data_IF_329179557417
#
_entry.id   IF_329179557417
#
_cell.length_a   1.000
_cell.length_b   1.000
_cell.length_c   1.000
_cell.angle_alpha   90.00
_cell.angle_beta   90.00
_cell.angle_gamma   90.00
#
_symmetry.space_group_name_H-M   'P 1'
#
loop_
_entity.id
_entity.type
_entity.pdbx_description
1 polymer ?
#
# COMPACT_ATOMS: atom_id res chain seq x y z
N UNK A 1 -3.14 -29.84 8.04
CA UNK A 1 -1.72 -29.48 7.45
C UNK A 1 -1.68 -29.70 6.11
N UNK A 2 -2.69 -30.49 5.51
CA UNK A 2 -2.75 -31.17 4.31
C UNK A 2 -3.06 -29.62 3.52
N UNK A 3 -3.98 -28.82 3.48
CA UNK A 3 -4.74 -28.08 3.48
C UNK A 3 -3.59 -26.53 2.74
N UNK A 4 -2.96 -26.02 3.72
CA UNK A 4 -2.34 -25.26 3.56
C UNK A 4 -0.96 -25.28 2.36
N UNK A 5 -0.31 -26.64 2.33
CA UNK A 5 0.30 -26.48 1.34
C UNK A 5 -0.21 -26.35 -0.16
N UNK A 6 -1.58 -26.92 -0.34
CA UNK A 6 -2.34 -26.63 -1.37
C UNK A 6 -2.51 -25.22 -1.83
N UNK A 7 -2.61 -24.32 -0.72
CA UNK A 7 -2.78 -23.22 -0.85
C UNK A 7 -1.81 -22.47 -1.49
N UNK A 8 -0.55 -22.12 -1.08
CA UNK A 8 1.10 -21.78 -1.61
C UNK A 8 1.19 -22.44 -3.06
N UNK A 9 1.28 -23.40 -3.19
CA UNK A 9 1.46 -24.04 -4.40
C UNK A 9 0.39 -23.50 -5.49
N UNK A 10 -0.77 -23.76 -5.25
CA UNK A 10 -2.26 -23.19 -6.21
C UNK A 10 -2.03 -21.55 -6.13
N UNK A 11 -0.93 -20.66 -5.39
CA UNK A 11 -0.40 -19.34 -5.42
C UNK A 11 0.37 -18.63 -6.10
N UNK A 12 1.38 -20.02 -6.01
CA UNK A 12 2.65 -19.76 -6.92
C UNK A 12 2.20 -20.35 -8.17
N UNK A 13 1.54 -20.94 -8.52
CA UNK A 13 1.14 -20.84 -9.73
C UNK A 13 -0.12 -20.33 -10.56
N UNK A 14 -1.03 -19.56 -9.90
CA UNK A 14 -1.84 -18.38 -10.59
C UNK A 14 -1.19 -17.04 -10.91
N UNK A 15 -0.43 -16.84 -9.67
CA UNK A 15 0.74 -15.48 -10.13
C UNK A 15 0.77 -15.26 -11.78
N UNK A 16 0.35 -15.71 -12.63
CA UNK A 16 0.33 -15.52 -14.07
C UNK A 16 -0.73 -15.38 -14.67
N UNK A 17 -2.07 -15.57 -13.89
CA UNK A 17 -3.11 -15.37 -15.57
C UNK A 17 -4.09 -14.28 -15.02
N UNK A 18 -3.68 -13.03 -14.47
CA UNK A 18 -4.29 -11.79 -14.31
C UNK A 18 -5.12 -11.86 -15.81
N UNK A 19 -6.17 -12.66 -16.23
CA UNK A 19 -7.15 -12.63 -17.22
C UNK A 19 -8.88 -12.29 -16.76
N UNK A 20 -8.96 -13.25 -15.67
CA UNK A 20 -10.32 -13.14 -15.32
C UNK A 20 -10.69 -12.27 -14.03
N UNK A 21 -10.19 -11.85 -13.57
CA UNK A 21 -10.54 -10.18 -12.98
C UNK A 21 -10.65 -8.75 -14.02
N UNK A 22 -11.35 -9.15 -14.38
CA UNK A 22 -12.04 -8.30 -15.74
C UNK A 22 -12.40 -7.07 -14.35
N UNK A 23 -11.37 -6.29 -13.77
CA UNK A 23 -12.02 -4.79 -13.71
C UNK A 23 -12.02 -4.31 -14.85
N UNK A 24 -13.23 -4.13 -15.42
CA UNK A 24 -13.43 -3.07 -16.23
C UNK A 24 -12.07 -2.03 -16.54
N UNK A 25 -11.21 -1.91 -16.80
CA UNK A 25 -10.51 -0.83 -16.74
C UNK A 25 -11.46 0.38 -17.41
N UNK A 26 -11.59 1.49 -16.69
CA UNK A 26 -12.80 3.02 -17.32
C UNK A 26 -12.06 2.49 -18.53
N UNK A 27 -13.10 2.71 -19.49
CA UNK A 27 -13.22 3.16 -20.83
C UNK A 27 -12.46 4.62 -20.95
N UNK A 28 -11.72 4.25 -22.13
CA UNK A 28 -10.50 5.64 -22.14
C UNK A 28 -11.62 6.97 -22.42
N UNK A 29 -12.56 6.42 -22.36
CA UNK A 29 -14.06 7.80 -22.28
C UNK A 29 -14.26 8.06 -20.82
N UNK A 30 -14.16 7.38 -19.67
CA UNK A 30 -14.42 7.08 -18.36
C UNK A 30 -12.54 8.16 -17.94
N UNK A 31 -11.88 7.58 -18.40
CA UNK A 31 -10.97 8.16 -18.17
C UNK A 31 -10.32 9.84 -18.90
N UNK A 32 -10.92 9.91 -19.80
CA UNK A 32 -11.45 11.18 -20.13
C UNK A 32 -12.30 12.39 -19.39
N UNK A 33 -13.47 11.40 -19.24
CA UNK A 33 -14.02 12.38 -18.43
C UNK A 33 -14.02 12.33 -16.91
N UNK A 34 -12.69 11.43 -16.11
CA UNK A 34 -12.47 12.06 -15.17
C UNK A 34 -11.26 13.07 -14.93
N UNK A 35 -10.80 13.31 -16.20
CA UNK A 35 -9.36 13.94 -16.32
C UNK A 35 -10.42 15.53 -16.85
N UNK A 36 -11.19 15.57 -17.61
CA UNK A 36 -12.01 16.89 -17.84
C UNK A 36 -12.88 17.61 -16.48
N UNK A 37 -13.36 16.49 -15.85
CA UNK A 37 -13.99 17.01 -14.53
C UNK A 37 -12.42 17.73 -13.15
N UNK A 38 -11.14 16.91 -13.68
CA UNK A 38 -10.30 17.77 -13.23
C UNK A 38 -9.69 19.19 -13.18
N UNK A 39 -10.17 19.39 -14.53
CA UNK A 39 -9.61 20.42 -15.14
C UNK A 39 -10.03 21.90 -14.66
N UNK A 40 -11.04 22.09 -14.03
CA UNK A 40 -12.11 23.13 -13.69
C UNK A 40 -12.00 23.23 -11.94
N UNK A 41 -11.05 22.76 -11.41
CA UNK A 41 -11.31 23.83 -10.06
C UNK A 41 -9.74 24.32 -9.75
N UNK A 42 -10.57 25.46 -9.45
CA UNK A 42 -8.88 26.51 -8.92
C UNK A 42 -9.11 26.37 -7.32
N UNK A 43 -8.12 25.60 -6.63
CA UNK A 43 -7.67 26.01 -5.62
C UNK A 43 -7.92 24.73 -4.31
N UNK A 44 -7.19 24.10 -4.31
CA UNK A 44 -7.07 23.40 -2.35
C UNK A 44 -6.68 22.33 -2.42
N UNK A 45 -7.28 21.26 -2.61
CA UNK A 45 -7.55 20.45 -2.14
C UNK A 45 -7.58 18.69 -2.73
N UNK A 46 -6.38 18.51 -3.35
CA UNK A 46 -6.24 17.11 -4.12
C UNK A 46 -4.67 16.84 -3.52
N UNK A 47 -4.06 17.55 -3.16
CA UNK A 47 -2.50 17.01 -2.84
C UNK A 47 -1.92 16.84 -1.28
N UNK A 48 -3.21 16.99 -0.75
CA UNK A 48 -2.84 16.56 0.80
C UNK A 48 -3.53 15.22 1.18
N UNK A 49 -4.51 14.64 0.38
CA UNK A 49 -4.83 12.92 0.62
C UNK A 49 -4.24 12.45 -0.31
N UNK A 50 -3.47 13.11 -1.17
CA UNK A 50 -3.09 11.75 -2.17
C UNK A 50 -1.56 11.73 -1.39
N UNK A 51 -0.87 13.03 -0.91
CA UNK A 51 -0.15 13.24 -0.20
C UNK A 51 0.49 11.99 0.99
N UNK A 52 -0.94 12.21 1.50
CA UNK A 52 -0.88 11.24 3.17
C UNK A 52 -1.12 9.61 2.83
N UNK A 53 -1.38 9.39 1.73
CA UNK A 53 -1.71 7.70 1.57
C UNK A 53 -0.07 7.56 0.77
N UNK A 54 0.09 8.51 0.00
CA UNK A 54 1.62 7.64 -0.44
C UNK A 54 2.62 7.60 0.72
N UNK A 55 2.50 8.59 1.82
CA UNK A 55 3.65 8.28 2.72
C UNK A 55 2.91 7.55 3.86
N UNK A 56 1.58 7.00 4.04
CA UNK A 56 1.55 6.37 4.74
C UNK A 56 1.72 4.80 4.08
N UNK A 57 1.79 4.24 2.98
CA UNK A 57 2.31 3.30 2.45
C UNK A 57 3.83 2.92 2.11
N UNK A 58 4.69 4.27 2.01
CA UNK A 58 5.76 4.34 2.36
C UNK A 58 6.42 4.08 3.50
N UNK A 59 5.68 4.52 4.88
CA UNK A 59 5.56 4.33 6.33
C UNK A 59 5.98 2.47 6.30
N UNK A 60 4.77 2.34 5.86
CA UNK A 60 4.57 0.87 6.08
C UNK A 60 5.70 -0.21 5.41
N UNK A 61 5.78 0.17 4.54
CA UNK A 61 7.36 -0.82 3.91
C UNK A 61 8.86 -0.11 4.62
N UNK A 62 8.94 0.70 4.53
CA UNK A 62 9.98 1.30 5.94
C UNK A 62 9.80 0.39 7.41
N UNK A 63 8.60 0.11 7.80
CA UNK A 63 8.31 -0.59 9.12
C UNK A 63 8.27 -2.15 8.76
N UNK A 64 8.38 -2.86 7.52
CA UNK A 64 8.80 -3.77 7.18
C UNK A 64 10.22 -4.34 6.71
N UNK A 65 10.63 -2.74 6.06
CA UNK A 65 12.43 -2.95 6.15
C UNK A 65 13.14 -3.21 7.25
N UNK A 66 12.51 -2.82 8.30
CA UNK A 66 12.83 -2.48 9.97
C UNK A 66 13.20 -3.85 10.60
N UNK A 67 11.79 -4.35 10.27
CA UNK A 67 11.60 -5.60 10.63
C UNK A 67 12.74 -6.93 10.57
N UNK A 68 12.56 -6.98 9.37
CA UNK A 68 13.57 -7.53 8.38
C UNK A 68 15.46 -7.60 8.41
N UNK A 69 15.37 -6.71 8.64
CA UNK A 69 16.95 -5.84 9.21
C UNK A 69 17.21 -6.69 10.51
N UNK A 70 16.17 -5.94 11.07
CA UNK A 70 16.27 -6.83 12.53
C UNK A 70 16.44 -8.09 12.61
N UNK A 71 15.72 -8.45 12.12
CA UNK A 71 15.10 -10.20 12.33
C UNK A 71 16.82 -11.00 11.54
N UNK A 72 16.87 -10.11 10.54
CA UNK A 72 18.21 -11.39 10.10
C UNK A 72 19.55 -10.53 10.85
N UNK A 73 19.71 -9.50 11.20
CA UNK A 73 20.73 -8.92 12.17
C UNK A 73 21.13 -9.85 13.44
N UNK A 74 19.47 -10.34 14.09
CA UNK A 74 19.66 -10.54 15.52
C UNK A 74 19.70 -12.52 14.76
N UNK A 75 19.71 -12.91 13.65
CA UNK A 75 19.98 -14.36 13.22
C UNK A 75 21.76 -14.45 13.04
N UNK A 76 22.45 -13.33 12.31
CA UNK A 76 23.47 -13.25 11.93
C UNK A 76 24.20 -13.70 13.02
N UNK A 77 23.92 -12.75 14.08
CA UNK A 77 24.29 -12.63 15.41
C UNK A 77 24.23 -13.81 16.45
N UNK A 78 22.76 -14.18 16.32
CA UNK A 78 23.16 -15.75 17.26
C UNK A 78 23.71 -16.63 16.55
N UNK A 79 23.97 -16.65 15.27
CA UNK A 79 25.03 -17.60 14.09
C UNK A 79 26.50 -17.38 14.61
N UNK A 80 26.85 -16.12 14.64
CA UNK A 80 28.28 -15.47 15.09
C UNK A 80 28.72 -16.08 16.66
N UNK A 81 27.53 -15.70 17.86
CA UNK A 81 27.70 -16.37 18.96
C UNK A 81 27.44 -17.45 18.96
N UNK A 82 26.97 -18.18 17.85
CA UNK A 82 26.89 -19.97 17.89
C UNK A 82 28.17 -20.04 17.79
N UNK A 83 29.05 -20.38 16.27
CA UNK A 83 30.37 -20.23 15.95
C UNK A 83 31.21 -19.92 17.15
N UNK A 84 31.17 -18.84 17.94
CA UNK A 84 32.30 -18.67 19.25
C UNK A 84 32.01 -19.55 20.28
N UNK A 85 30.76 -19.85 20.36
CA UNK A 85 30.53 -20.90 21.61
C UNK A 85 31.01 -22.43 21.15
N UNK A 86 31.06 -22.99 19.48
CA UNK A 86 31.25 -24.42 19.51
C UNK A 86 33.04 -24.26 19.55
N UNK A 87 33.39 -23.25 18.88
CA UNK A 87 34.92 -22.90 18.50
C UNK A 87 36.15 -22.63 19.73
N UNK A 88 34.97 -21.37 20.47
CA UNK A 88 36.01 -20.94 21.55
C UNK A 88 36.19 -19.62 20.44
N UNK A 89 36.57 -18.69 21.90
CA UNK A 89 37.16 -17.34 20.73
C UNK A 89 38.28 -17.00 19.81
N UNK A 90 39.02 -18.07 19.93
CA UNK A 90 40.37 -18.72 18.78
C UNK A 90 40.04 -19.26 18.53
N UNK A 91 39.85 -19.60 17.27
CA UNK A 91 39.14 -21.36 16.52
C UNK A 91 40.02 -21.13 15.76
N UNK A 92 40.50 -22.74 15.14
CA UNK A 92 41.34 -23.62 14.83
C UNK A 92 41.42 -22.37 13.05
N UNK A 93 42.78 -22.57 12.97
CA UNK A 93 42.49 -21.66 11.49
C UNK A 93 41.74 -22.29 10.31
N UNK A 94 40.96 -23.24 10.11
CA UNK A 94 40.31 -23.02 8.72
C UNK A 94 38.86 -22.28 9.18
N UNK A 95 38.71 -22.55 10.49
CA UNK A 95 37.84 -22.08 10.54
C UNK A 95 37.38 -19.70 10.63
N UNK A 96 38.46 -19.24 10.99
CA UNK A 96 38.39 -18.12 10.65
C UNK A 96 38.06 -17.39 9.62
N UNK A 97 38.73 -17.69 8.33
CA UNK A 97 37.67 -16.96 7.40
C UNK A 97 36.20 -17.22 7.15
N UNK A 98 35.13 -18.00 7.94
CA UNK A 98 34.19 -18.27 8.41
C UNK A 98 33.65 -17.38 9.50
N UNK A 99 34.35 -17.30 10.52
CA UNK A 99 33.98 -16.20 11.69
C UNK A 99 34.04 -14.82 10.70
N UNK A 100 35.34 -14.32 9.96
CA UNK A 100 35.00 -13.21 9.63
C UNK A 100 33.90 -13.18 8.58
N UNK A 101 33.49 -14.01 7.84
CA UNK A 101 32.23 -13.67 6.72
C UNK A 101 31.60 -13.35 7.43
N UNK A 102 31.10 -13.94 8.67
CA UNK A 102 30.01 -13.77 9.72
C UNK A 102 30.12 -12.57 10.08
N UNK A 103 30.88 -11.79 10.60
CA UNK A 103 31.35 -10.59 11.32
C UNK A 103 31.06 -9.52 10.24
N UNK A 104 31.57 -9.94 9.06
CA UNK A 104 31.35 -8.62 7.95
C UNK A 104 30.49 -9.47 7.28
N UNK A 105 28.99 -10.12 7.71
CA UNK A 105 27.73 -10.18 7.62
C UNK A 105 27.18 -8.92 8.22
N UNK A 106 27.61 -9.22 9.39
CA UNK A 106 27.25 -8.30 10.30
C UNK A 106 26.66 -6.85 10.53
N UNK A 107 28.71 -6.78 10.40
CA UNK A 107 28.67 -5.77 10.01
C UNK A 107 27.70 -4.72 8.79
N UNK A 108 27.78 -5.39 7.73
CA UNK A 108 27.28 -5.09 6.35
C UNK A 108 25.74 -5.00 6.98
N UNK A 109 24.81 -5.42 7.72
CA UNK A 109 23.47 -5.05 8.31
C UNK A 109 23.37 -3.74 9.23
N UNK A 110 24.84 -3.65 10.12
CA UNK A 110 24.68 -2.77 10.89
C UNK A 110 24.82 -1.53 9.90
N UNK A 111 25.54 -1.23 9.15
CA UNK A 111 26.17 -0.52 7.53
C UNK A 111 25.02 0.12 6.64
N UNK A 112 23.87 -0.93 6.51
CA UNK A 112 22.71 -1.15 6.25
C UNK A 112 21.92 -0.03 6.62
N UNK A 113 21.41 -0.32 8.25
CA UNK A 113 21.07 0.54 8.44
C UNK A 113 21.30 1.81 9.09
N UNK A 114 22.86 2.08 8.86
CA UNK A 114 22.99 3.37 8.68
C UNK A 114 22.97 4.52 7.73
N UNK A 115 23.11 3.80 6.78
CA UNK A 115 23.12 4.70 5.32
C UNK A 115 21.55 4.65 4.69
N UNK A 116 20.65 3.84 5.64
CA UNK A 116 18.96 3.84 5.32
C UNK A 116 18.89 5.38 5.39
N UNK A 117 19.29 6.16 6.18
CA UNK A 117 19.17 8.15 6.21
C UNK A 117 19.26 8.83 5.21
N UNK A 118 20.10 8.35 4.51
CA UNK A 118 20.15 9.23 3.04
C UNK A 118 19.75 8.79 1.66
N UNK A 119 18.86 8.14 1.41
CA UNK A 119 17.86 7.96 0.65
C UNK A 119 17.79 6.92 -0.45
N UNK A 120 16.92 6.45 -1.31
CA UNK A 120 16.64 5.36 -2.10
C UNK A 120 17.01 4.10 -1.55
N UNK A 121 15.17 3.49 -1.27
CA UNK A 121 14.89 1.91 -0.89
C UNK A 121 15.69 0.76 -1.52
N UNK A 122 15.21 1.34 -2.89
CA UNK A 122 15.20 -0.13 -4.11
C UNK A 122 16.54 -0.30 -4.22
N UNK A 123 17.23 0.79 -4.80
CA UNK A 123 18.92 0.85 -4.99
C UNK A 123 20.01 0.18 -4.29
N UNK A 124 19.47 0.32 -2.39
CA UNK A 124 20.13 0.04 -1.35
C UNK A 124 19.41 -1.45 -0.97
N UNK A 125 18.18 -1.82 -1.55
CA UNK A 125 17.65 -2.67 -1.45
C UNK A 125 18.64 -3.40 -2.31
N UNK A 126 18.39 -3.72 -3.91
CA UNK A 126 19.49 -4.14 -4.50
C UNK A 126 21.27 -4.33 -4.26
N UNK A 127 21.67 -3.62 -3.53
CA UNK A 127 23.00 -3.67 -3.02
C UNK A 127 23.36 -4.62 -1.62
N UNK A 128 22.34 -4.14 -1.18
CA UNK A 128 22.33 -5.21 0.34
C UNK A 128 21.91 -6.52 -0.48
N UNK A 129 21.08 -7.32 -1.02
CA UNK A 129 20.38 -8.49 -1.68
C UNK A 129 21.66 -9.00 -2.33
N UNK A 130 22.63 -8.21 -3.40
CA UNK A 130 23.25 -8.61 -4.34
C UNK A 130 25.00 -9.05 -3.04
N UNK A 131 25.21 -7.79 -2.26
CA UNK A 131 26.30 -8.78 -0.95
C UNK A 131 25.83 -9.94 -0.82
N UNK A 132 24.33 -9.98 0.10
CA UNK A 132 24.19 -11.22 0.68
C UNK A 132 24.56 -12.78 -0.14
N UNK A 133 23.96 -12.73 -1.26
CA UNK A 133 24.65 -13.70 -2.41
C UNK A 133 26.10 -13.79 -2.40
N UNK A 134 26.57 -12.79 -2.81
CA UNK A 134 28.19 -12.79 -2.44
C UNK A 134 28.79 -13.61 -1.68
N UNK A 135 28.20 -12.99 -0.19
CA UNK A 135 28.56 -13.53 0.93
C UNK A 135 28.18 -14.95 1.79
N UNK A 136 26.98 -15.18 1.31
CA UNK A 136 26.48 -16.75 1.08
C UNK A 136 27.23 -17.59 0.19
N UNK A 137 27.97 -17.07 -0.89
CA UNK A 137 28.71 -18.03 -1.85
C UNK A 137 30.39 -18.61 -1.68
N UNK A 138 30.07 -16.96 -0.70
CA UNK A 138 31.57 -17.33 0.16
C UNK A 138 31.63 -18.44 0.70
N UNK A 139 30.57 -18.30 1.99
CA UNK A 139 30.61 -18.95 3.00
C UNK A 139 30.16 -20.22 2.76
N UNK A 140 29.61 -20.86 1.85
CA UNK A 140 29.26 -21.86 1.27
C UNK A 140 30.78 -22.50 0.16
N UNK A 141 31.78 -21.67 -0.15
CA UNK A 141 33.00 -22.27 -0.84
C UNK A 141 34.17 -22.53 0.27
N UNK A 142 34.13 -21.48 1.50
CA UNK A 142 34.58 -21.92 2.73
C UNK A 142 34.33 -23.09 2.93
N UNK A 143 32.71 -23.64 3.17
CA UNK A 143 32.47 -24.80 4.00
C UNK A 143 33.01 -26.03 3.35
N UNK A 144 33.64 -25.81 2.34
CA UNK A 144 34.09 -27.28 1.25
C UNK A 144 32.86 -27.92 0.64
N UNK A 145 33.21 -29.35 0.12
CA UNK A 145 32.81 -30.43 -0.65
C UNK A 145 31.27 -30.32 -0.04
N UNK A 146 30.73 -30.09 1.35
CA UNK A 146 29.43 -30.29 1.91
C UNK A 146 28.50 -28.54 1.97
N UNK A 147 29.32 -27.74 1.37
CA UNK A 147 28.82 -26.24 1.16
C UNK A 147 27.20 -26.65 0.04
N UNK A 148 26.99 -27.35 -0.41
CA UNK A 148 25.37 -27.81 -1.09
C UNK A 148 24.70 -27.25 -0.49
N UNK A 149 24.40 -27.97 0.79
CA UNK A 149 23.56 -27.76 1.41
C UNK A 149 22.94 -26.37 1.83
N UNK A 150 23.82 -25.13 1.62
CA UNK A 150 23.87 -24.04 1.65
C UNK A 150 22.61 -23.34 0.16
N UNK A 151 22.56 -24.57 -1.11
CA UNK A 151 21.75 -23.91 -2.22
C UNK A 151 20.55 -23.42 -1.72
N UNK A 152 19.72 -24.00 -0.81
CA UNK A 152 18.29 -23.42 0.06
C UNK A 152 18.48 -21.99 -0.14
N UNK A 153 20.00 -21.19 0.46
CA UNK A 153 20.16 -19.86 1.44
C UNK A 153 19.80 -18.76 -0.32
N UNK A 154 20.27 -19.29 -1.42
CA UNK A 154 20.29 -18.64 -2.46
C UNK A 154 18.62 -17.76 -3.07
N UNK A 155 17.33 -18.80 -2.41
CA UNK A 155 15.91 -18.50 -2.40
C UNK A 155 15.61 -16.98 -1.74
N UNK A 156 16.51 -17.07 -0.66
CA UNK A 156 16.40 -16.06 -0.05
C UNK A 156 15.99 -15.03 0.16
N UNK A 157 17.19 -14.51 -0.57
CA UNK A 157 17.27 -12.76 -0.91
C UNK A 157 16.78 -12.69 -2.40
N UNK A 158 16.11 -13.68 -2.98
CA UNK A 158 15.07 -13.80 -4.28
C UNK A 158 14.04 -13.16 -3.80
N UNK A 159 13.42 -14.14 -3.22
CA UNK A 159 11.92 -13.45 -2.54
C UNK A 159 11.81 -12.91 -1.68
N UNK A 160 12.82 -12.36 -1.13
CA UNK A 160 13.11 -11.04 -0.13
C UNK A 160 13.21 -9.88 -1.41
N UNK A 161 14.18 -9.87 -1.84
CA UNK A 161 14.07 -8.51 -3.40
C UNK A 161 12.78 -8.65 -3.66
N UNK A 162 12.05 -9.74 -4.49
CA UNK A 162 11.22 -9.25 -5.30
C UNK A 162 9.41 -9.01 -4.27
N UNK A 163 9.65 -9.27 -2.61
CA UNK A 163 8.68 -8.66 -1.82
C UNK A 163 8.91 -7.21 -1.58
N UNK A 164 10.16 -7.21 -1.24
CA UNK A 164 10.19 -5.06 -1.18
C UNK A 164 10.58 -4.57 -1.76
N UNK A 165 11.53 -4.74 -3.08
CA UNK A 165 12.04 -3.90 -3.88
C UNK A 165 10.59 -4.08 -5.04
N UNK A 166 9.98 -5.76 -5.25
CA UNK A 166 9.16 -5.41 -6.06
C UNK A 166 9.48 -6.64 -7.08
N UNK A 167 8.65 -7.36 -8.14
CA UNK A 167 8.98 -7.57 -9.02
C UNK A 167 10.02 -8.15 -10.08
N UNK A 168 10.45 -6.89 -10.33
CA UNK A 168 11.55 -6.25 -11.26
C UNK A 168 12.64 -6.50 -10.42
N UNK A 169 13.29 -7.02 -9.11
CA UNK A 169 13.94 -7.07 -8.64
C UNK A 169 14.08 -8.97 -8.93
N UNK A 170 13.43 -9.70 -8.98
CA UNK A 170 13.50 -11.09 -9.38
C UNK A 170 14.39 -11.42 -10.38
N UNK A 171 13.99 -10.90 -11.46
CA UNK A 171 15.11 -11.33 -12.77
C UNK A 171 16.80 -11.35 -12.08
N UNK A 172 17.00 -9.86 -12.08
CA UNK A 172 18.31 -10.08 -11.75
C UNK A 172 19.00 -10.49 -10.48
N UNK A 173 18.36 -10.75 -9.25
CA UNK A 173 18.46 -11.08 -8.47
C UNK A 173 18.84 -12.43 -8.79
N UNK A 174 17.96 -13.75 -9.36
CA UNK A 174 17.92 -14.78 -9.83
C UNK A 174 19.50 -15.33 -10.50
N UNK A 175 20.29 -14.14 -11.59
CA UNK A 175 20.38 -14.29 -12.57
C UNK A 175 22.01 -14.00 -11.76
N UNK A 176 22.30 -12.80 -10.77
CA UNK A 176 23.17 -13.11 -9.98
C UNK A 176 23.43 -13.96 -8.96
N UNK A 177 22.39 -14.47 -8.32
CA UNK A 177 22.35 -16.21 -7.51
C UNK A 177 23.08 -17.15 -8.02
N UNK A 178 22.40 -17.48 -9.53
CA UNK A 178 22.57 -18.20 -10.56
C UNK A 178 24.28 -18.29 -11.09
N UNK A 179 24.64 -16.84 -11.78
CA UNK A 179 26.20 -16.96 -11.84
C UNK A 179 26.64 -17.19 -10.91
N UNK A 180 26.35 -16.84 -9.27
CA UNK A 180 27.37 -17.63 -8.36
C UNK A 180 27.37 -18.57 -7.75
N UNK A 181 26.20 -19.22 -8.38
CA UNK A 181 26.39 -20.73 -7.76
C UNK A 181 27.07 -21.25 -9.17
N UNK A 182 26.73 -21.03 -10.16
CA UNK A 182 27.82 -21.33 -11.18
C UNK A 182 29.38 -21.48 -11.48
N UNK A 183 29.47 -19.91 -10.71
CA UNK A 183 31.14 -19.73 -10.40
C UNK A 183 31.71 -20.56 -9.38
N UNK A 184 31.20 -20.59 -8.44
CA UNK A 184 31.26 -21.90 -7.45
C UNK A 184 32.06 -23.44 -7.94
N UNK A 185 30.65 -24.04 -8.68
CA UNK A 185 30.92 -25.43 -9.45
C UNK A 185 31.82 -25.03 -10.62
N UNK A 186 32.33 -24.02 -10.87
CA UNK A 186 33.25 -24.23 -11.82
C UNK A 186 35.06 -24.06 -11.13
N UNK A 187 34.67 -23.57 -9.93
CA UNK A 187 36.12 -23.62 -8.98
C UNK A 187 36.42 -24.64 -8.78
N UNK A 188 35.24 -25.27 -7.85
CA UNK A 188 35.05 -27.11 -7.69
C UNK A 188 35.82 -27.93 -8.58
N UNK A 189 35.64 -28.01 -10.36
CA UNK A 189 35.79 -28.04 -10.94
C UNK A 189 37.60 -28.42 -11.42
N UNK A 190 37.56 -27.16 -11.24
CA UNK A 190 39.32 -26.73 -11.32
C UNK A 190 39.85 -27.26 -10.55
N UNK A 191 39.39 -27.90 -9.57
CA UNK A 191 40.29 -28.56 -8.41
C UNK A 191 40.58 -27.91 -7.16
N UNK A 192 40.01 -26.12 -7.59
CA UNK A 192 40.58 -25.27 -6.32
C UNK A 192 39.54 -25.10 -4.85
N UNK A 193 38.85 -26.09 -5.15
CA UNK A 193 37.59 -26.17 -3.84
C UNK A 193 38.71 -26.85 -2.34
N UNK A 194 38.34 -25.98 -1.37
CA UNK A 194 38.86 -26.75 -0.13
C UNK A 194 38.39 -28.06 -0.02
N UNK A 195 39.27 -28.68 -0.05
CA UNK A 195 38.99 -30.06 -0.32
C UNK A 195 38.76 -30.74 1.15
N UNK A 196 39.30 -30.13 2.09
CA UNK A 196 39.27 -30.18 3.55
C UNK A 196 37.77 -30.02 4.30
N UNK A 197 36.98 -31.38 4.73
CA UNK A 197 36.27 -31.70 5.46
C UNK A 197 36.61 -31.13 6.53
N UNK A 198 35.97 -29.80 7.14
CA UNK A 198 35.45 -29.24 8.36
C UNK A 198 34.28 -30.15 9.37
N UNK A 199 35.22 -30.78 10.68
CA UNK A 199 34.61 -31.55 11.10
C UNK A 199 34.09 -30.82 12.05
N UNK A 200 33.18 -31.03 13.07
CA UNK A 200 32.47 -30.28 14.47
C UNK A 200 33.17 -31.32 14.99
N UNK A 201 33.36 -31.03 16.50
CA UNK A 201 34.02 -31.85 17.68
C UNK A 201 33.41 -33.24 17.69
N UNK A 202 32.34 -33.79 17.25
CA UNK A 202 31.42 -34.94 17.03
C UNK A 202 31.64 -35.38 16.19
N UNK A 203 32.96 -35.08 15.22
CA UNK A 203 32.74 -36.00 13.89
C UNK A 203 31.60 -35.60 13.14
N UNK A 204 30.85 -34.92 13.04
CA UNK A 204 29.37 -34.88 12.29
C UNK A 204 30.07 -33.69 11.37
N UNK A 205 29.95 -33.65 9.74
CA UNK A 205 29.86 -32.30 9.08
C UNK A 205 29.32 -31.06 9.83
N UNK A 206 30.43 -29.96 9.75
CA UNK A 206 29.63 -28.85 10.32
C UNK A 206 28.78 -28.16 9.22
N UNK A 207 29.08 -28.22 8.13
CA UNK A 207 27.75 -27.65 7.14
C UNK A 207 26.47 -28.41 8.03
N UNK A 208 26.22 -29.34 8.16
CA UNK A 208 25.51 -30.05 8.59
C UNK A 208 24.54 -29.50 9.98
N UNK A 209 25.30 -29.35 10.56
CA UNK A 209 24.75 -28.72 12.37
C UNK A 209 24.20 -27.43 12.18
N UNK A 210 25.49 -26.39 10.75
CA UNK A 210 24.79 -25.29 10.73
C UNK A 210 23.86 -25.34 9.45
N UNK A 211 23.33 -26.16 8.94
CA UNK A 211 22.04 -26.01 7.98
C UNK A 211 20.86 -26.33 8.89
N UNK A 212 20.72 -26.97 9.87
CA UNK A 212 19.31 -27.35 10.74
C UNK A 212 18.98 -25.60 11.62
N UNK A 213 19.97 -25.13 12.45
CA UNK A 213 19.68 -23.66 12.71
C UNK A 213 19.29 -22.47 11.75
N UNK A 214 20.10 -22.84 10.40
CA UNK A 214 19.51 -22.31 9.50
C UNK A 214 17.90 -22.31 8.49
N UNK A 215 17.79 -23.48 8.85
CA UNK A 215 16.54 -23.90 8.21
C UNK A 215 15.32 -23.23 9.11
N UNK A 216 15.60 -23.71 10.37
CA UNK A 216 14.48 -23.46 11.14
C UNK A 216 14.61 -21.62 11.56
N UNK A 217 15.55 -21.13 11.12
CA UNK A 217 15.53 -19.89 11.10
C UNK A 217 14.28 -19.03 9.67
N UNK A 218 14.99 -19.78 8.78
CA UNK A 218 14.02 -19.96 7.04
C UNK A 218 12.50 -19.80 7.55
N UNK A 219 12.23 -21.46 8.35
CA UNK A 219 11.02 -21.18 8.22
C UNK A 219 9.83 -20.68 9.62
N UNK A 220 10.83 -19.86 10.47
CA UNK A 220 10.27 -19.10 11.52
C UNK A 220 9.94 -17.85 10.80
N UNK A 221 11.09 -17.01 9.98
CA UNK A 221 11.09 -15.74 9.25
C UNK A 221 10.01 -15.79 8.33
N UNK A 222 9.83 -17.10 7.71
CA UNK A 222 8.55 -17.22 6.89
C UNK A 222 7.18 -17.53 7.21
N UNK A 223 7.32 -18.01 8.41
CA UNK A 223 6.14 -18.04 9.37
C UNK A 223 5.41 -16.38 9.65
N UNK A 224 6.79 -15.89 10.19
CA UNK A 224 6.46 -14.60 10.92
C UNK A 224 6.06 -13.75 9.57
N UNK A 225 6.62 -13.94 8.02
CA UNK A 225 6.32 -12.86 6.90
C UNK A 225 4.71 -13.11 6.71
N UNK A 226 4.62 -15.07 6.58
CA UNK A 226 3.09 -15.10 5.69
C UNK A 226 2.08 -14.49 7.09
N UNK A 227 2.00 -14.69 8.67
CA UNK A 227 1.06 -13.98 8.94
C UNK A 227 1.15 -12.87 9.35
N UNK A 228 2.30 -11.92 8.74
CA UNK A 228 1.88 -10.09 8.56
C UNK A 228 1.55 -10.28 7.59
N UNK A 229 1.44 -11.12 6.65
CA UNK A 229 0.30 -10.96 5.17
C UNK A 229 -0.76 -11.29 5.46
N UNK A 230 -0.85 -12.12 6.22
CA UNK A 230 -2.34 -12.66 6.46
C UNK A 230 -3.18 -11.24 7.41
N UNK A 231 -2.96 -11.40 8.17
CA UNK A 231 -2.65 -9.72 9.07
C UNK A 231 -3.44 -8.87 8.52
N UNK A 232 -2.48 -8.04 7.24
CA UNK A 232 -2.71 -7.53 6.13
C UNK A 232 -3.75 -7.46 5.98
N UNK A 233 -4.07 -8.14 4.54
CA UNK A 233 -5.11 -8.86 3.75
C UNK A 233 -6.33 -8.44 4.34
N UNK A 234 -6.60 -9.17 5.55
CA UNK A 234 -7.61 -8.95 6.60
C UNK A 234 -7.88 -7.77 6.98
N UNK A 235 -6.96 -6.52 7.27
CA UNK A 235 -7.06 -5.23 7.57
C UNK A 235 -7.60 -4.48 6.15
N UNK A 236 -6.96 -4.82 5.05
CA UNK A 236 -7.16 -4.31 4.05
C UNK A 236 -8.85 -4.53 3.75
N UNK A 237 -9.50 -5.53 3.77
CA UNK A 237 -10.52 -6.52 3.42
C UNK A 237 -11.52 -5.87 4.13
N UNK A 238 -11.36 -5.60 5.99
CA UNK A 238 -12.48 -4.73 6.41
C UNK A 238 -12.47 -3.31 6.42
N UNK A 239 -11.28 -2.83 5.68
CA UNK A 239 -11.45 -1.10 5.58
C UNK A 239 -11.86 -0.93 3.63
N UNK A 240 -12.15 -1.67 3.17
CA UNK A 240 -12.38 -1.74 2.11
C UNK A 240 -13.91 -2.31 2.01
N UNK A 241 -14.57 -3.05 3.15
CA UNK A 241 -16.25 -3.54 3.66
C UNK A 241 -16.45 -2.14 4.41
N UNK A 242 -15.84 -1.45 5.32
CA UNK A 242 -16.44 -0.75 5.91
C UNK A 242 -16.65 0.87 5.05
N UNK A 243 -15.64 1.01 3.74
CA UNK A 243 -15.60 2.19 3.28
C UNK A 243 -17.18 1.82 2.18
N UNK A 244 -17.27 0.68 2.08
CA UNK A 244 -18.56 0.07 1.37
C UNK A 244 -19.77 0.79 1.80
N UNK A 245 -19.61 0.19 2.74
CA UNK A 245 -21.20 0.21 4.33
C UNK A 245 -21.49 2.15 4.20
N UNK A 246 -20.16 2.96 4.45
CA UNK A 246 -20.26 4.00 5.00
C UNK A 246 -20.80 4.84 3.62
N UNK A 247 -20.22 4.44 2.25
CA UNK A 247 -20.97 5.05 0.72
C UNK A 247 -22.42 4.27 0.95
N UNK A 248 -23.02 3.34 1.07
CA UNK A 248 -23.92 3.03 1.04
C UNK A 248 -25.08 3.64 1.91
N UNK A 249 -24.61 3.89 3.13
CA UNK A 249 -25.63 5.06 4.06
C UNK A 249 -25.72 6.37 3.55
N UNK A 250 -24.34 6.99 2.73
CA UNK A 250 -24.59 8.44 2.64
C UNK A 250 -25.58 8.16 1.28
N UNK A 251 -25.44 7.28 0.47
CA UNK A 251 -26.67 7.36 -0.85
C UNK A 251 -28.08 6.94 -0.16
N UNK A 252 -28.07 6.31 1.07
CA UNK A 252 -29.47 6.13 1.55
C UNK A 252 -30.05 7.59 1.92
N UNK A 253 -29.34 7.77 2.57
CA UNK A 253 -29.41 9.34 2.89
C UNK A 253 -30.12 10.24 2.16
N UNK A 254 -29.04 10.75 1.08
CA UNK A 254 -29.48 11.04 0.31
C UNK A 254 -30.26 10.92 -0.87
N UNK A 255 -30.89 9.85 -0.81
CA UNK A 255 -32.22 9.14 -1.13
C UNK A 255 -33.59 9.70 -0.60
N UNK A 256 -33.10 9.53 0.45
CA UNK A 256 -33.97 9.57 1.30
C UNK A 256 -34.60 11.36 1.58
N UNK A 257 -33.34 11.89 1.66
CA UNK A 257 -33.75 13.51 1.97
C UNK A 257 -34.06 14.01 0.47
N UNK A 258 -34.00 13.62 -0.60
CA UNK A 258 -34.39 13.81 -1.94
C UNK A 258 -36.17 13.17 -2.11
N UNK A 259 -36.21 12.36 -1.70
CA UNK A 259 -37.62 11.80 -1.41
C UNK A 259 -38.51 12.57 -0.89
N UNK A 260 -38.16 13.18 0.46
CA UNK A 260 -38.38 14.28 1.28
C UNK A 260 -38.80 15.51 0.54
N UNK A 261 -37.54 16.20 0.37
CA UNK A 261 -37.58 17.15 -0.66
C UNK A 261 -39.02 17.33 -2.04
N UNK A 262 -38.70 16.08 -2.51
CA UNK A 262 -39.71 16.09 -3.69
C UNK A 262 -41.15 16.04 -3.42
N UNK A 263 -41.72 15.15 -2.43
CA UNK A 263 -43.04 14.88 -2.08
C UNK A 263 -43.24 15.74 -1.08
N UNK A 264 -42.80 17.21 -0.42
CA UNK A 264 -43.03 18.00 0.76
C UNK A 264 -43.68 19.38 -0.49
N UNK A 265 -45.04 19.19 0.50
CA UNK A 265 -45.98 20.18 -0.35
C UNK A 265 -45.73 22.17 0.00
N UNK A 266 -44.57 22.41 0.22
CA UNK A 266 -43.83 23.46 0.94
C UNK A 266 -42.49 23.40 -0.37
N UNK A 267 -42.95 24.51 -1.35
CA UNK A 267 -41.71 24.74 -2.28
C UNK A 267 -40.41 25.05 -1.57
N UNK A 268 -39.34 24.41 -1.50
CA UNK A 268 -38.20 24.73 -1.21
C UNK A 268 -37.20 24.93 -2.67
N UNK A 269 -35.95 26.14 -2.47
CA UNK A 269 -35.07 26.68 -3.20
C UNK A 269 -34.23 26.82 -2.84
N UNK A 270 -32.90 26.18 -3.27
CA UNK A 270 -31.72 26.82 -2.88
C UNK A 270 -31.21 27.33 -4.00
N UNK A 271 -30.22 29.00 -4.08
CA UNK A 271 -29.18 29.36 -5.01
C UNK A 271 -28.33 29.87 -4.50
N UNK A 272 -27.29 30.23 -5.75
CA UNK A 272 -25.90 30.27 -5.27
C UNK A 272 -25.68 31.84 -4.83
N UNK A 273 -24.80 32.72 -4.31
CA UNK A 273 -24.91 34.09 -4.54
C UNK A 273 -24.91 34.93 -5.48
N UNK A 274 -25.41 34.02 -6.85
CA UNK A 274 -25.45 35.18 -7.97
C UNK A 274 -27.33 34.91 -8.18
N UNK A 275 -27.66 34.43 -7.44
CA UNK A 275 -28.91 33.91 -7.57
C UNK A 275 -29.64 32.56 -9.08
N UNK A 276 -28.42 31.76 -9.17
CA UNK A 276 -28.70 30.86 -9.86
C UNK A 276 -29.17 29.30 -9.07
N UNK A 277 -30.45 28.39 -10.02
CA UNK A 277 -31.21 28.16 -8.88
C UNK A 277 -30.08 26.59 -8.44
N UNK A 278 -29.56 25.84 -8.00
CA UNK A 278 -29.03 24.99 -7.19
C UNK A 278 -29.92 23.75 -7.36
N UNK A 279 -31.17 24.02 -6.48
CA UNK A 279 -31.86 22.64 -6.12
C UNK A 279 -33.56 23.67 -6.14
N UNK A 280 -34.26 22.94 -6.89
CA UNK A 280 -35.73 23.12 -6.69
C UNK A 280 -36.77 22.04 -6.61
N UNK A 281 -37.48 22.03 -5.38
CA UNK A 281 -38.35 21.13 -5.33
C UNK A 281 -39.80 20.80 -6.10
N UNK A 282 -40.36 20.29 -6.00
CA UNK A 282 -41.32 19.68 -7.51
C UNK A 282 -42.69 21.03 -6.68
N UNK A 283 -43.02 21.54 -5.30
CA UNK A 283 -43.55 22.25 -5.21
C UNK A 283 -42.96 24.11 -5.41
N UNK A 284 -42.15 24.13 -5.27
CA UNK A 284 -41.40 25.20 -5.91
C UNK A 284 -41.17 25.56 -7.61
N UNK A 285 -41.03 24.47 -8.07
CA UNK A 285 -42.00 24.90 -9.58
C UNK A 285 -42.87 24.87 -9.69
N UNK A 286 -43.98 24.43 -9.21
CA UNK A 286 -45.51 24.52 -9.44
C UNK A 286 -46.11 25.92 -8.93
N UNK A 287 -44.84 26.20 -8.13
CA UNK A 287 -45.79 27.45 -7.26
C UNK A 287 -45.02 28.51 -7.98
N UNK A 288 -43.87 28.47 -8.40
CA UNK A 288 -42.78 29.92 -8.49
C UNK A 288 -42.55 29.91 -10.14
N UNK A 289 -42.67 28.65 -10.80
CA UNK A 289 -42.19 28.14 -12.03
C UNK A 289 -40.53 28.46 -12.57
N UNK A 290 -39.94 28.23 -11.28
CA UNK A 290 -38.47 28.01 -11.28
C UNK A 290 -37.82 26.51 -11.57
N UNK A 291 -36.79 26.30 -12.62
CA UNK A 291 -36.00 24.89 -12.83
C UNK A 291 -34.52 24.89 -12.40
N UNK A 292 -34.23 23.61 -11.71
CA UNK A 292 -32.68 24.18 -11.49
C UNK A 292 -31.88 24.08 -12.77
N UNK A 293 -30.75 24.75 -12.44
CA UNK A 293 -29.90 25.49 -13.50
C UNK A 293 -30.13 27.07 -14.28
N UNK A 294 -31.40 27.20 -14.36
CA UNK A 294 -32.01 28.69 -14.34
C UNK A 294 -31.32 29.67 -13.57
N UNK A 295 -31.36 30.59 -13.92
CA UNK A 295 -31.12 31.88 -12.99
C UNK A 295 -32.66 32.07 -12.40
N UNK A 296 -32.96 32.62 -11.14
CA UNK A 296 -34.02 33.26 -10.75
C UNK A 296 -34.43 34.93 -11.72
N UNK A 297 -35.67 35.02 -11.63
CA UNK A 297 -36.27 35.73 -12.12
C UNK A 297 -35.74 37.10 -11.29
N UNK A 298 -35.71 38.50 -12.28
CA UNK A 298 -35.63 39.69 -11.12
C UNK A 298 -36.50 39.96 -9.96
N UNK A 299 -37.29 40.06 -10.74
CA UNK A 299 -38.43 40.20 -9.55
C UNK A 299 -38.51 39.14 -8.13
N UNK A 300 -38.18 38.02 -8.54
CA UNK A 300 -37.69 36.89 -7.35
C UNK A 300 -36.36 37.20 -6.48
N UNK A 301 -35.70 37.87 -6.86
CA UNK A 301 -34.27 38.09 -6.83
C UNK A 301 -34.65 39.23 -5.87
N UNK A 302 -35.10 39.99 -6.19
CA UNK A 302 -35.16 41.70 -5.48
C UNK A 302 -36.14 41.31 -4.14
N UNK A 303 -37.38 40.03 -4.21
CA UNK A 303 -37.53 40.16 -2.68
C UNK A 303 -36.80 39.04 -2.20
N UNK A 304 -35.91 38.26 -2.58
CA UNK A 304 -34.96 37.50 -1.55
C UNK A 304 -34.07 38.07 -0.80
N UNK A 305 -33.56 39.34 -2.18
CA UNK A 305 -32.43 40.00 -1.42
C UNK A 305 -32.60 41.31 -0.71
N UNK A 306 -33.89 41.64 -0.45
CA UNK A 306 -34.56 42.47 0.50
C UNK A 306 -34.63 42.16 1.67
N UNK A 307 -34.37 40.67 2.07
CA UNK A 307 -34.07 40.07 3.25
C UNK A 307 -32.58 40.05 3.83
N UNK A 308 -32.02 40.53 2.94
CA UNK A 308 -30.42 40.02 3.39
C UNK A 308 -29.87 41.74 4.10
N UNK A 309 -31.28 42.45 4.23
CA UNK A 309 -30.66 44.07 4.74
C UNK A 309 -30.55 44.54 6.05
N UNK A 310 -31.86 43.48 6.64
CA UNK A 310 -32.95 43.87 8.03
C UNK A 310 -32.38 43.03 9.05
N UNK A 311 -31.92 42.93 10.06
CA UNK A 311 -31.74 41.84 10.99
C UNK A 311 -32.65 40.43 10.74
N UNK A 312 -31.96 39.43 10.60
CA UNK A 312 -32.39 38.13 10.24
C UNK A 312 -33.17 37.69 11.74
N UNK A 313 -34.57 38.09 11.67
CA UNK A 313 -35.61 37.98 13.19
C UNK A 313 -36.91 37.46 12.57
N UNK A 314 -36.60 36.33 11.95
CA UNK A 314 -38.33 35.32 12.24
C UNK A 314 -39.23 35.94 11.16
N UNK A 315 -38.91 37.08 10.23
CA UNK A 315 -39.99 37.54 9.68
C UNK A 315 -40.15 36.59 8.38
N UNK A 316 -41.44 36.19 8.19
CA UNK A 316 -41.76 35.62 6.75
C UNK A 316 -42.77 36.33 6.06
N UNK A 317 -42.44 36.67 5.16
CA UNK A 317 -42.82 37.85 4.25
C UNK A 317 -44.01 36.91 3.13
N UNK A 318 -44.93 37.63 3.50
CA UNK A 318 -46.31 37.71 2.48
C UNK A 318 -46.18 38.15 1.11
N UNK A 319 -46.36 37.58 0.09
CA UNK A 319 -45.41 38.10 -1.48
C UNK A 319 -46.79 37.94 -2.43
N UNK A 320 -47.55 38.48 -3.12
CA UNK A 320 -48.27 38.29 -3.96
C UNK A 320 -47.53 37.82 -5.79
N UNK A 321 -48.01 36.31 -5.76
CA UNK A 321 -47.53 36.29 -7.12
C UNK A 321 -48.73 35.78 -8.44
N UNK A 322 -48.44 36.10 -9.58
CA UNK A 322 -49.72 35.38 -9.80
C UNK A 322 -51.15 35.20 -9.50
N UNK A 323 -51.40 36.41 -8.44
CA UNK A 323 -52.62 36.46 -7.94
C UNK A 323 -52.85 34.93 -6.87
N UNK A 324 -52.10 34.51 -6.44
CA UNK A 324 -51.82 33.94 -5.08
C UNK A 324 -51.12 34.53 -4.08
N UNK A 325 -51.55 34.20 -3.10
CA UNK A 325 -50.93 34.66 -1.79
C UNK A 325 -49.95 33.92 -1.53
N UNK A 326 -48.47 34.16 -1.60
CA UNK A 326 -47.33 33.35 -1.12
C UNK A 326 -46.64 33.84 0.00
N UNK A 327 -46.59 32.96 1.03
CA UNK A 327 -45.22 33.03 2.31
C UNK A 327 -44.00 32.73 1.63
N UNK A 328 -43.07 33.57 1.84
CA UNK A 328 -41.54 33.28 1.61
C UNK A 328 -40.55 33.67 3.36
N UNK A 329 -39.76 32.84 3.14
CA UNK A 329 -38.64 32.87 4.06
C UNK A 329 -37.23 32.40 3.75
N UNK A 330 -36.32 33.18 3.89
CA UNK A 330 -35.45 33.11 3.57
C UNK A 330 -34.45 32.92 4.64
N UNK A 331 -33.40 31.58 4.76
CA UNK A 331 -32.03 31.74 5.55
C UNK A 331 -30.75 31.57 4.98
N UNK A 332 -30.04 32.25 5.66
CA UNK A 332 -28.40 31.98 4.68
C UNK A 332 -28.37 30.71 5.53
N UNK A 333 -27.40 29.98 4.61
CA UNK A 333 -26.35 28.41 4.79
C UNK A 333 -25.28 28.95 5.21
N UNK A 334 -25.22 28.73 6.30
CA UNK A 334 -23.64 29.63 6.93
C UNK A 334 -22.68 28.21 6.96
N UNK A 335 -21.85 28.36 5.31
CA UNK A 335 -20.86 27.13 5.42
C UNK A 335 -20.80 27.66 3.63
N UNK A 336 -19.69 27.70 3.57
CA UNK A 336 -19.22 27.99 2.64
C UNK A 336 -18.71 27.04 1.88
N UNK A 337 -19.82 26.09 0.89
CA UNK A 337 -19.59 24.89 0.53
C UNK A 337 -20.21 25.57 -0.97
N UNK A 338 -19.58 25.92 -2.02
CA UNK A 338 -20.36 25.73 -3.01
C UNK A 338 -20.65 24.30 -3.41
N UNK A 339 -22.09 24.34 -3.01
CA UNK A 339 -23.04 23.35 -3.97
C UNK A 339 -23.13 23.19 -5.79
N UNK A 340 -21.64 22.70 -5.81
CA UNK A 340 -21.88 22.46 -7.04
C UNK A 340 -22.75 21.44 -7.41
N UNK A 341 -23.85 21.69 -7.99
CA UNK A 341 -24.82 20.39 -8.99
C UNK A 341 -23.59 19.34 -9.85
N UNK A 342 -23.87 18.64 -9.22
CA UNK A 342 -22.88 17.89 -10.46
C UNK A 342 -23.91 16.80 -10.19
N UNK A 343 -25.34 17.21 -11.16
CA UNK A 343 -26.26 16.28 -11.59
C UNK A 343 -25.33 15.51 -12.54
N UNK A 344 -25.15 13.79 -12.37
CA UNK A 344 -24.73 13.57 -13.43
C UNK A 344 -26.08 13.26 -14.00
N UNK A 345 -26.34 13.52 -15.27
CA UNK A 345 -27.00 13.23 -16.22
C UNK A 345 -26.94 11.23 -16.66
N UNK A 346 -27.36 10.28 -15.94
CA UNK A 346 -27.87 9.54 -16.75
C UNK A 346 -28.56 9.17 -17.64
N UNK A 347 -28.87 8.49 -19.18
CA UNK A 347 -29.29 8.48 -20.34
C UNK A 347 -30.74 7.62 -20.05
#
# INVERSE_FOLDING_TARGET
MTRTWNWAMHWIWRGGSSKDMVVRSPSKEQQMAGSKLRSGFPGAWPNTLERENTNAVENEKLRLWRLFILGRSAVTGVFWILLALIDGFWPPYPLRPLLILAGAQFFSNALYLYLWKRRDIAFLGFLSFSLEIVLISLMAYFLGPDGHAFVLAYLWPIIMGGWLIGRQAIPPLTALSAIAYATRVLLERRGWAITERILAPAGMPLALVLTLPYLAFISLLVWLLTTEMENREENLLNAVSENAHLLQRLKRERNLLRDILTNMAEGVLVTDGTGKVLLANRAATALLHVHEGENLSPWLLSQVSAERGEEASDNRRIVEFEGRTISLSSAELSGGYEMRASLLAEP
#
